data_IF_593062275952
#
_entry.id   IF_593062275952
#
_cell.length_a   1.000
_cell.length_b   1.000
_cell.length_c   1.000
_cell.angle_alpha   90.00
_cell.angle_beta   90.00
_cell.angle_gamma   90.00
#
_symmetry.space_group_name_H-M   'P 1'
#
loop_
_entity.id
_entity.type
_entity.pdbx_description
1 polymer ?
#
# COMPACT_ATOMS: atom_id res chain seq x y z
N UNK A 1 30.21 3.11 1.49
CA UNK A 1 29.10 2.69 0.67
C UNK A 1 28.41 2.11 0.93
N UNK A 2 28.68 0.89 2.14
CA UNK A 2 27.34 0.49 2.83
C UNK A 2 26.46 1.42 3.43
N UNK A 3 27.19 2.33 4.42
CA UNK A 3 26.02 2.90 5.09
C UNK A 3 25.20 3.64 4.21
N UNK A 4 25.25 4.85 3.03
CA UNK A 4 24.74 4.97 2.02
C UNK A 4 23.60 4.45 1.49
N UNK A 5 24.09 3.34 1.80
CA UNK A 5 22.59 2.22 0.71
C UNK A 5 21.99 1.93 1.54
N UNK A 6 22.02 1.64 2.65
CA UNK A 6 21.06 1.13 3.64
C UNK A 6 20.21 2.27 4.08
N UNK A 7 20.80 4.00 4.34
CA UNK A 7 20.14 5.08 4.11
C UNK A 7 18.83 5.29 3.38
N UNK A 8 19.52 5.38 1.67
CA UNK A 8 18.52 5.43 0.62
C UNK A 8 17.83 3.79 0.52
N UNK A 9 17.98 3.08 0.66
CA UNK A 9 16.48 1.56 0.71
C UNK A 9 15.66 1.85 1.95
N UNK A 10 16.02 2.25 3.16
CA UNK A 10 15.39 2.39 4.44
C UNK A 10 14.13 3.65 3.83
N UNK A 11 14.85 4.91 3.35
CA UNK A 11 13.96 5.88 2.55
C UNK A 11 12.57 5.60 1.68
N UNK A 12 13.28 4.39 0.91
CA UNK A 12 12.59 4.27 -0.47
C UNK A 12 11.83 3.20 -0.01
N UNK A 13 11.84 2.41 0.85
CA UNK A 13 11.43 1.20 1.14
C UNK A 13 9.59 1.05 1.30
N UNK A 14 8.89 1.95 2.07
CA UNK A 14 7.81 2.43 2.32
C UNK A 14 6.90 2.76 0.86
N UNK A 15 7.19 3.69 0.47
CA UNK A 15 6.78 4.10 -1.09
C UNK A 15 7.04 3.44 -2.33
N UNK A 16 8.14 2.75 -1.91
CA UNK A 16 8.60 1.48 -3.07
C UNK A 16 7.92 0.46 -2.97
N UNK A 17 7.42 0.05 -1.98
CA UNK A 17 6.07 -1.30 -1.62
C UNK A 17 4.98 -0.73 -2.18
N UNK A 18 4.85 0.36 -2.10
CA UNK A 18 3.31 0.93 -2.08
C UNK A 18 2.83 1.17 -3.86
N UNK A 19 4.49 1.67 -4.37
CA UNK A 19 4.02 1.78 -5.95
C UNK A 19 3.98 0.28 -6.19
N UNK A 20 4.78 -0.80 -6.11
CA UNK A 20 4.55 -2.12 -6.60
C UNK A 20 3.19 -2.63 -6.09
N UNK A 21 2.57 -2.41 -4.94
CA UNK A 21 1.11 -3.17 -4.93
C UNK A 21 0.48 -2.43 -6.24
N UNK A 22 0.24 -0.43 -6.11
CA UNK A 22 -0.55 -0.39 -7.35
C UNK A 22 0.04 -0.65 -8.26
N UNK A 23 1.12 -0.95 -9.05
CA UNK A 23 1.16 -1.71 -9.86
C UNK A 23 0.86 -2.36 -10.56
N UNK A 24 1.02 -3.61 -9.45
CA UNK A 24 0.36 -5.01 -9.37
C UNK A 24 -1.31 -4.69 -9.75
N UNK A 25 -1.47 -3.85 -8.57
CA UNK A 25 -3.24 -4.26 -8.84
C UNK A 25 -3.65 -3.26 -10.23
N UNK A 26 -3.11 -2.36 -11.12
CA UNK A 26 -3.44 -2.04 -12.05
C UNK A 26 -3.05 -2.90 -13.23
N UNK A 27 -1.88 -3.29 -13.13
CA UNK A 27 -1.60 -4.43 -14.21
C UNK A 27 -2.85 -5.57 -14.22
N UNK A 28 -3.29 -5.97 -12.98
CA UNK A 28 -3.81 -6.98 -13.00
C UNK A 28 -5.75 -6.62 -13.29
N UNK A 29 -5.81 -5.47 -12.95
CA UNK A 29 -7.19 -4.61 -13.83
C UNK A 29 -6.70 -4.74 -15.05
N UNK A 30 -5.94 -4.19 -15.37
CA UNK A 30 -5.70 -4.37 -17.21
C UNK A 30 -5.48 -5.69 -17.80
N UNK A 31 -5.01 -6.99 -17.22
CA UNK A 31 -5.31 -8.18 -17.90
C UNK A 31 -6.79 -8.30 -17.73
N UNK A 32 -8.00 -7.99 -17.20
CA UNK A 32 -9.07 -8.13 -17.48
C UNK A 32 -9.64 -7.28 -18.36
N UNK A 33 -9.51 -5.70 -18.40
CA UNK A 33 -10.35 -4.71 -18.97
C UNK A 33 -9.39 -4.36 -20.25
N UNK A 34 -7.96 -4.75 -20.52
CA UNK A 34 -7.19 -3.88 -21.35
C UNK A 34 -6.90 -3.13 -21.26
N UNK A 35 -6.00 -1.95 -22.41
CA UNK A 35 -5.91 -0.36 -22.02
C UNK A 35 -7.04 0.19 -21.13
N UNK A 36 -6.54 0.93 -19.82
CA UNK A 36 -7.07 2.00 -19.81
C UNK A 36 -6.97 3.03 -20.33
N UNK A 37 -8.71 3.64 -20.70
CA UNK A 37 -8.77 5.27 -20.70
C UNK A 37 -8.76 5.97 -20.22
N UNK A 38 -8.73 7.38 -20.33
CA UNK A 38 -8.81 8.46 -19.54
C UNK A 38 -9.83 8.69 -18.13
N UNK A 39 -10.65 7.94 -18.21
CA UNK A 39 -11.70 7.93 -16.99
C UNK A 39 -11.01 6.89 -16.30
N UNK A 40 -10.91 5.59 -16.88
CA UNK A 40 -10.42 4.58 -15.96
C UNK A 40 -9.18 5.08 -15.09
N UNK A 41 -8.07 5.84 -15.46
CA UNK A 41 -6.70 6.26 -14.79
C UNK A 41 -7.65 7.13 -13.21
N UNK A 42 -8.58 7.92 -13.48
CA UNK A 42 -8.81 8.90 -13.31
C UNK A 42 -9.88 8.75 -12.36
N UNK A 43 -10.51 7.67 -12.56
CA UNK A 43 -10.98 6.49 -11.03
C UNK A 43 -10.32 5.69 -10.54
N UNK A 44 -9.17 5.01 -10.89
CA UNK A 44 -8.23 4.57 -9.90
C UNK A 44 -7.36 5.45 -9.61
N UNK A 45 -7.23 6.79 -9.53
CA UNK A 45 -6.25 7.76 -9.08
C UNK A 45 -7.29 7.65 -7.80
N UNK A 46 -8.47 8.20 -8.18
CA UNK A 46 -9.48 8.58 -7.11
C UNK A 46 -10.00 7.35 -6.24
N UNK A 47 -9.75 6.17 -6.16
CA UNK A 47 -10.10 4.89 -5.59
C UNK A 47 -8.89 5.15 -4.66
N UNK A 48 -7.57 5.10 -5.25
CA UNK A 48 -6.47 5.56 -4.46
C UNK A 48 -6.44 6.32 -3.83
N UNK A 49 -6.74 7.75 -3.32
CA UNK A 49 -6.89 8.67 -2.88
C UNK A 49 -8.14 8.34 -1.96
N UNK A 50 -9.41 7.89 -2.33
CA UNK A 50 -10.92 7.64 -1.57
C UNK A 50 -10.11 6.79 0.08
N UNK A 51 -9.18 5.84 -0.63
CA UNK A 51 -8.97 5.09 0.71
C UNK A 51 -8.10 5.37 1.66
N UNK A 52 -6.92 6.87 0.84
CA UNK A 52 -6.08 7.21 2.12
C UNK A 52 -7.34 8.76 3.00
N UNK A 53 -8.12 8.81 2.34
CA UNK A 53 -8.62 9.56 2.92
C UNK A 53 -9.90 8.90 4.07
N UNK A 54 -10.00 8.01 3.52
CA UNK A 54 -11.10 7.17 4.83
C UNK A 54 -10.46 6.39 6.00
N UNK A 55 -9.05 6.34 5.66
CA UNK A 55 -7.83 5.59 7.03
C UNK A 55 -7.89 6.87 7.44
N UNK A 56 -7.08 8.48 6.73
CA UNK A 56 -7.16 9.34 7.40
C UNK A 56 -8.28 9.82 8.32
N UNK A 57 -8.99 9.69 7.69
CA UNK A 57 -10.48 10.26 9.27
C UNK A 57 -10.31 9.34 10.16
N UNK A 58 -10.34 7.81 9.70
CA UNK A 58 -10.25 7.43 11.17
C UNK A 58 -9.18 7.12 11.69
N UNK A 59 -7.57 7.76 11.37
CA UNK A 59 -6.80 7.68 12.22
C UNK A 59 -6.81 9.68 12.92
N UNK A 60 -7.68 10.55 12.45
CA UNK A 60 -7.95 11.60 12.60
C UNK A 60 -7.76 12.28 14.09
N UNK A 61 -8.01 11.66 15.27
CA UNK A 61 -7.51 12.18 16.45
C UNK A 61 -5.97 11.81 16.96
N UNK A 62 -5.10 11.07 15.76
CA UNK A 62 -3.75 10.30 16.20
C UNK A 62 -3.02 10.88 15.08
N UNK A 63 -3.39 11.73 14.17
CA UNK A 63 -1.95 12.31 13.10
C UNK A 63 -1.31 13.12 13.94
N UNK A 64 0.00 12.38 13.87
CA UNK A 64 0.73 12.97 14.50
C UNK A 64 1.72 14.37 13.58
N UNK A 65 1.76 15.88 13.44
CA UNK A 65 2.24 16.39 12.85
C UNK A 65 3.65 16.44 11.94
N UNK A 66 4.47 15.80 13.04
CA UNK A 66 5.53 15.64 12.14
C UNK A 66 5.58 13.80 12.48
N UNK A 67 6.50 13.45 11.14
CA UNK A 67 6.50 11.76 10.93
C UNK A 67 7.80 11.09 10.32
N UNK A 68 8.69 11.65 11.86
CA UNK A 68 10.03 10.82 12.38
C UNK A 68 9.76 9.49 12.20
N UNK A 69 9.47 9.12 11.31
CA UNK A 69 9.79 7.43 10.79
C UNK A 69 10.49 6.94 10.73
N UNK A 70 11.47 6.40 12.04
CA UNK A 70 12.29 5.20 12.27
C UNK A 70 11.85 3.80 11.25
N UNK A 71 11.99 3.63 10.08
CA UNK A 71 11.52 2.05 9.95
C UNK A 71 12.55 0.82 10.16
N UNK A 72 11.72 0.13 11.07
CA UNK A 72 12.42 -1.26 11.17
C UNK A 72 12.71 -2.20 9.93
N UNK A 73 14.41 -3.02 10.09
CA UNK A 73 14.62 -3.26 9.51
C UNK A 73 14.03 -4.40 8.52
N UNK A 74 12.79 -5.18 9.14
CA UNK A 74 11.62 -5.75 8.47
C UNK A 74 10.63 -5.59 7.41
N UNK A 75 10.64 -3.89 7.33
CA UNK A 75 10.24 -3.27 6.61
C UNK A 75 11.16 -2.71 5.38
N UNK A 76 12.12 -3.01 5.62
CA UNK A 76 13.19 -2.69 4.64
C UNK A 76 13.35 -3.95 3.92
N UNK A 77 13.04 -5.10 4.01
CA UNK A 77 12.87 -6.21 3.36
C UNK A 77 11.77 -6.13 2.07
N UNK A 78 11.06 -5.36 2.32
CA UNK A 78 9.82 -5.12 1.42
C UNK A 78 8.91 -6.27 1.13
N UNK A 79 8.71 -7.76 1.87
CA UNK A 79 8.12 -8.66 1.88
C UNK A 79 6.52 -8.46 2.02
N UNK A 80 6.62 -7.68 3.03
CA UNK A 80 4.85 -7.17 3.56
C UNK A 80 4.14 -7.17 2.32
N UNK A 81 4.28 -5.79 1.22
CA UNK A 81 3.01 -5.45 0.28
C UNK A 81 2.94 -6.94 -0.59
N UNK A 82 3.91 -8.39 -0.71
CA UNK A 82 3.24 -9.00 -0.79
C UNK A 82 1.90 -9.63 -0.70
N UNK A 83 1.45 -9.73 0.57
CA UNK A 83 0.24 -9.69 1.18
C UNK A 83 -1.04 -8.84 0.50
N UNK A 84 -0.51 -7.65 0.87
CA UNK A 84 -1.24 -6.71 -0.23
C UNK A 84 -1.64 -6.99 -2.06
N UNK A 85 -0.96 -7.34 -2.89
CA UNK A 85 -1.40 -7.68 -3.83
C UNK A 85 -1.84 -8.89 -4.17
N UNK A 86 -1.42 -10.46 -2.95
CA UNK A 86 -2.07 -11.17 -3.09
C UNK A 86 -3.96 -10.86 -2.64
N UNK A 87 -4.30 -10.25 -1.87
CA UNK A 87 -5.25 -9.66 -1.21
C UNK A 87 -6.47 -9.12 -2.77
N UNK A 88 -5.33 -8.35 -3.71
CA UNK A 88 -5.66 -7.25 -5.05
C UNK A 88 -6.35 -8.81 -5.86
N UNK A 89 -4.85 -9.63 -5.64
CA UNK A 89 -5.41 -10.65 -6.46
C UNK A 89 -6.66 -11.67 -6.64
N UNK A 90 -6.82 -11.73 -5.40
CA UNK A 90 -8.36 -12.65 -4.76
C UNK A 90 -9.18 -12.17 -5.21
N UNK A 91 -9.90 -11.12 -5.58
CA UNK A 91 -10.94 -10.27 -5.39
C UNK A 91 -11.54 -10.89 -7.53
N UNK A 92 -12.38 -11.82 -7.29
CA UNK A 92 -12.89 -11.94 -8.74
C UNK A 92 -13.64 -10.47 -9.60
N UNK A 93 -12.76 -10.11 -9.77
CA UNK A 93 -12.45 -8.71 -10.75
C UNK A 93 -13.80 -9.47 -12.25
N UNK A 94 -14.06 -10.82 -12.39
CA UNK A 94 -14.78 -11.02 -13.21
C UNK A 94 -16.67 -10.47 -12.97
N UNK A 95 -16.76 -10.54 -11.77
CA UNK A 95 -18.48 -9.92 -11.21
C UNK A 95 -18.59 -7.97 -11.40
N UNK A 96 -17.26 -7.67 -11.45
CA UNK A 96 -17.50 -6.62 -11.36
C UNK A 96 -17.75 -5.65 -13.01
N UNK A 97 -17.99 -4.22 -13.26
CA UNK A 97 -18.09 -3.52 -14.08
C UNK A 97 -16.90 -3.08 -14.19
N UNK A 98 -16.29 -2.97 -15.43
CA UNK A 98 -15.20 -2.00 -16.04
C UNK A 98 -15.01 -0.51 -15.30
N UNK A 99 -16.31 0.42 -14.84
CA UNK A 99 -16.30 1.75 -14.07
C UNK A 99 -16.01 1.57 -12.88
N UNK A 100 -16.20 0.26 -11.88
CA UNK A 100 -16.12 -0.38 -10.52
C UNK A 100 -14.45 -0.83 -10.63
N UNK A 101 -14.67 -1.69 -11.48
CA UNK A 101 -13.49 -2.01 -11.32
C UNK A 101 -12.03 -1.57 -10.90
N UNK A 102 -11.64 -0.50 -12.18
CA UNK A 102 -10.54 0.33 -11.64
C UNK A 102 -10.76 1.18 -10.02
N UNK A 103 -11.41 1.75 -9.75
CA UNK A 103 -11.48 2.53 -8.36
C UNK A 103 -11.72 1.10 -7.26
N UNK A 104 -12.39 0.65 -7.53
CA UNK A 104 -12.23 -0.47 -6.14
C UNK A 104 -10.74 -1.08 -6.28
N UNK A 105 -10.07 -1.47 -7.27
CA UNK A 105 -9.14 -2.38 -7.11
C UNK A 105 -7.72 -1.33 -6.92
N UNK A 106 -7.81 -0.06 -6.89
CA UNK A 106 -7.08 0.63 -6.30
C UNK A 106 -7.51 0.79 -5.04
N UNK A 107 -8.51 1.46 -4.47
CA UNK A 107 -8.90 1.50 -3.44
C UNK A 107 -8.30 0.36 -2.01
N UNK A 108 -9.03 -1.10 -2.79
CA UNK A 108 -8.51 -2.35 -1.89
C UNK A 108 -6.38 -2.01 -2.01
N UNK A 109 -5.74 -1.95 -3.07
CA UNK A 109 -4.28 -1.86 -3.00
C UNK A 109 -3.89 -0.98 -1.92
N UNK A 110 -4.69 0.06 -1.88
CA UNK A 110 -4.08 1.52 -1.18
C UNK A 110 -4.53 0.95 0.73
N UNK A 111 -5.86 0.77 0.80
CA UNK A 111 -6.54 -0.05 1.80
C UNK A 111 -5.60 -0.97 2.72
N UNK A 112 -5.13 -2.01 1.80
CA UNK A 112 -4.71 -3.62 2.13
C UNK A 112 -3.16 -3.20 2.71
N UNK A 113 -2.42 -2.14 1.49
CA UNK A 113 -0.93 -1.86 2.11
C UNK A 113 -0.92 -1.38 3.05
N UNK A 114 -1.82 -0.29 3.77
CA UNK A 114 -2.05 0.94 4.78
C UNK A 114 -1.95 0.17 5.58
N UNK A 115 -3.30 -0.95 5.98
CA UNK A 115 -3.40 -1.58 7.19
C UNK A 115 -2.56 -2.78 7.70
N UNK A 116 -1.88 -3.23 6.45
CA UNK A 116 -0.56 -4.89 6.83
C UNK A 116 0.09 -3.61 7.17
N UNK A 117 0.91 -2.23 6.53
CA UNK A 117 2.02 -1.72 7.41
C UNK A 117 1.79 -1.40 8.47
N UNK A 118 0.37 -0.62 8.71
CA UNK A 118 0.02 -0.22 9.81
C UNK A 118 -0.06 -1.82 11.20
N UNK A 119 -0.59 -2.20 10.70
CA UNK A 119 -0.42 -3.76 11.39
C UNK A 119 0.55 -4.58 11.80
N UNK A 120 1.52 -4.60 11.16
CA UNK A 120 3.53 -4.89 11.42
C UNK A 120 3.95 -3.93 11.96
N UNK A 121 3.50 -2.78 11.86
CA UNK A 121 4.41 -1.74 13.23
C UNK A 121 3.52 -1.76 14.53
N UNK A 122 2.29 -1.98 14.39
CA UNK A 122 1.91 -2.49 15.66
C UNK A 122 2.77 -3.42 16.31
N UNK A 123 2.48 -4.57 15.60
CA UNK A 123 3.10 -5.64 15.88
C UNK A 123 4.66 -6.18 16.81
N UNK A 124 5.76 -5.04 15.66
CA UNK A 124 6.98 -4.79 15.79
C UNK A 124 7.25 -4.12 17.34
N UNK A 125 6.04 -3.30 17.52
CA UNK A 125 6.20 -2.19 18.60
C UNK A 125 5.89 -2.53 19.71
N UNK A 126 5.22 -3.50 20.14
CA UNK A 126 4.61 -4.32 21.41
C UNK A 126 5.32 -5.92 21.43
N UNK A 127 6.70 -5.57 20.29
CA UNK A 127 7.41 -6.87 21.00
C UNK A 127 8.71 -5.97 22.30
N UNK A 128 8.68 -6.80 23.38
CA UNK A 128 9.63 -6.65 24.33
C UNK A 128 11.14 -6.40 23.51
N UNK A 129 11.54 -5.05 24.07
CA UNK A 129 13.18 -5.37 23.82
C UNK A 129 13.66 -5.77 24.61
N UNK A 130 14.28 -7.42 23.87
CA UNK A 130 15.61 -7.75 24.43
C UNK A 130 16.65 -6.87 24.88
N UNK A 131 16.93 -6.55 26.24
CA UNK A 131 18.32 -6.60 26.77
C UNK A 131 19.44 -7.13 26.32
N UNK A 132 19.88 -6.58 25.67
CA UNK A 132 21.30 -7.53 25.44
C UNK A 132 22.45 -6.16 26.07
#
# INVERSE_FOLDING_TARGET
>A
MENTLARVTSILCIPYGYTVTLWCAGAWTVTRYGPPGRLDVLLFAAGAVAAFLTLAVMGRGRLDPEVPMRVPAIVVLNAFPILAVVIVLAVPQAALPRAVAFPANSFLATASYVVILAALLRVLRGRPRKAH
#
